data_IF_447283030186
#
_entry.id   IF_447283030186
#
_cell.length_a   1.000
_cell.length_b   1.000
_cell.length_c   1.000
_cell.angle_alpha   90.00
_cell.angle_beta   90.00
_cell.angle_gamma   90.00
#
_symmetry.space_group_name_H-M   'P 1'
#
loop_
_entity.id
_entity.type
_entity.pdbx_description
1 polymer ?
#
# COMPACT_ATOMS: atom_id res chain seq x y z
N UNK A 1 19.01 12.10 -24.28
CA UNK A 1 19.20 12.07 -23.12
C UNK A 1 17.64 12.32 -22.32
N UNK A 2 16.87 12.65 -22.95
CA UNK A 2 15.98 12.38 -22.11
C UNK A 2 15.13 11.17 -21.54
N UNK A 3 14.93 10.18 -22.74
CA UNK A 3 14.71 8.97 -21.94
C UNK A 3 15.65 7.89 -21.13
N UNK A 4 16.92 8.10 -21.24
CA UNK A 4 17.95 7.82 -20.09
C UNK A 4 17.64 8.30 -18.97
N UNK A 5 17.24 9.44 -19.10
CA UNK A 5 16.82 9.83 -17.27
C UNK A 5 15.29 9.50 -16.60
N UNK A 6 14.55 9.00 -18.07
CA UNK A 6 13.05 8.43 -17.82
C UNK A 6 13.54 7.17 -17.19
N UNK A 7 14.58 6.29 -17.91
CA UNK A 7 14.81 5.43 -17.77
C UNK A 7 15.35 4.69 -16.21
N UNK A 8 16.52 5.77 -15.85
CA UNK A 8 16.85 5.74 -14.44
C UNK A 8 15.78 5.86 -13.15
N UNK A 9 15.10 6.70 -13.53
CA UNK A 9 14.07 7.29 -12.54
C UNK A 9 12.93 5.51 -12.18
N UNK A 10 12.85 5.14 -13.41
CA UNK A 10 11.91 4.12 -13.62
C UNK A 10 12.67 2.87 -12.51
N UNK A 11 13.87 2.86 -13.12
CA UNK A 11 14.67 1.32 -12.27
C UNK A 11 15.04 2.03 -10.39
N UNK A 12 14.73 3.23 -9.90
CA UNK A 12 14.81 3.88 -8.63
C UNK A 12 13.09 3.29 -8.60
N UNK A 13 12.43 3.77 -9.37
CA UNK A 13 11.21 3.69 -8.86
C UNK A 13 10.83 2.36 -7.98
N UNK A 14 11.16 1.41 -8.74
CA UNK A 14 10.97 0.09 -8.77
C UNK A 14 11.87 -0.17 -7.94
N UNK A 15 13.31 -0.05 -7.90
CA UNK A 15 13.96 -0.58 -6.70
C UNK A 15 13.27 -0.03 -5.20
N UNK A 16 12.88 0.85 -5.01
CA UNK A 16 12.24 1.23 -3.90
C UNK A 16 10.72 1.00 -3.85
N UNK A 17 9.79 0.50 -4.44
CA UNK A 17 8.47 -0.04 -4.14
C UNK A 17 9.15 -1.62 -3.63
N UNK A 18 9.86 -2.23 -4.43
CA UNK A 18 10.42 -3.56 -3.96
C UNK A 18 11.12 -3.41 -2.48
N UNK A 19 12.24 -2.36 -1.96
CA UNK A 19 12.43 -2.24 -0.78
C UNK A 19 11.93 -2.09 0.16
N UNK A 20 10.57 -1.06 0.06
CA UNK A 20 9.21 -0.93 0.66
C UNK A 20 8.06 -2.01 1.01
N UNK A 21 8.01 -2.87 0.00
CA UNK A 21 6.89 -3.86 -0.08
C UNK A 21 7.63 -4.77 0.85
N UNK A 22 9.11 -4.88 0.81
CA UNK A 22 9.56 -6.28 1.43
C UNK A 22 9.55 -6.02 3.22
N UNK A 23 9.77 -4.28 3.28
CA UNK A 23 9.82 -4.10 4.63
C UNK A 23 8.31 -4.06 5.27
N UNK A 24 7.50 -3.66 4.70
CA UNK A 24 5.78 -4.01 5.05
C UNK A 24 5.59 -5.38 4.96
N UNK A 25 6.09 -6.35 4.22
CA UNK A 25 5.92 -7.77 4.08
C UNK A 25 6.87 -8.68 5.83
N UNK A 26 7.92 -8.03 5.93
CA UNK A 26 8.29 -8.24 7.39
C UNK A 26 7.47 -7.70 8.11
N UNK A 27 6.83 -6.78 8.37
CA UNK A 27 6.06 -6.25 9.37
C UNK A 27 5.14 -6.74 9.61
N UNK A 28 3.81 -6.96 8.12
CA UNK A 28 3.03 -8.19 8.53
C UNK A 28 3.29 -9.58 9.23
N UNK A 29 4.20 -10.65 8.43
CA UNK A 29 4.91 -11.67 8.68
C UNK A 29 4.93 -11.92 10.05
N UNK A 30 5.78 -10.54 11.14
CA UNK A 30 5.90 -10.58 12.28
C UNK A 30 5.02 -10.36 13.51
N UNK A 31 3.90 -9.68 12.99
CA UNK A 31 2.36 -9.27 14.06
C UNK A 31 2.32 -10.81 14.88
N UNK A 32 2.21 -10.92 15.61
CA UNK A 32 1.50 -11.57 16.65
C UNK A 32 0.32 -11.77 16.37
N UNK A 33 -0.48 -12.89 16.36
CA UNK A 33 -2.05 -12.96 16.35
C UNK A 33 -3.17 -12.11 17.32
N UNK A 34 -2.28 -11.87 18.41
CA UNK A 34 -2.99 -10.67 19.79
C UNK A 34 -3.49 -9.72 19.09
N UNK A 35 -2.42 -9.18 18.53
CA UNK A 35 -2.01 -7.95 18.15
C UNK A 35 -2.71 -7.36 16.32
N UNK A 36 -2.98 -8.44 15.95
CA UNK A 36 -3.63 -8.38 14.62
C UNK A 36 -4.83 -7.54 14.27
N UNK A 37 -5.68 -7.77 14.86
CA UNK A 37 -7.32 -7.26 15.44
C UNK A 37 -7.51 -6.57 16.72
N UNK A 38 -6.50 -6.07 17.40
CA UNK A 38 -6.12 -5.62 18.63
C UNK A 38 -7.42 -4.37 18.72
N UNK A 39 -7.78 -4.10 19.16
CA UNK A 39 -8.47 -2.52 19.32
C UNK A 39 -8.02 -1.47 20.39
N UNK A 40 -6.95 -1.75 20.81
CA UNK A 40 -5.88 -1.24 21.84
C UNK A 40 -5.58 0.20 21.14
N UNK A 41 -5.56 0.33 19.76
CA UNK A 41 -5.23 1.39 18.30
C UNK A 41 -6.61 1.65 17.94
N UNK A 42 -6.45 3.24 17.43
CA UNK A 42 -7.54 3.89 16.19
C UNK A 42 -8.10 2.79 15.52
N UNK A 43 -6.80 2.48 14.49
CA UNK A 43 -6.97 1.49 13.82
C UNK A 43 -6.56 0.45 14.00
N UNK A 44 -6.89 -0.97 13.70
CA UNK A 44 -6.15 -2.07 13.89
C UNK A 44 -5.48 -2.44 13.13
N UNK A 45 -4.34 -3.77 13.12
CA UNK A 45 -3.15 -3.46 12.21
C UNK A 45 -3.63 -4.05 10.99
N UNK A 46 -4.29 -5.29 10.64
CA UNK A 46 -4.65 -5.49 9.91
C UNK A 46 -5.14 -4.30 8.35
N UNK A 47 -5.93 -3.54 9.17
CA UNK A 47 -6.92 -2.50 8.39
C UNK A 47 -5.53 -1.41 8.22
N UNK A 48 -4.73 -1.26 8.70
CA UNK A 48 -3.37 -0.23 8.30
C UNK A 48 -2.92 -1.10 6.98
N UNK A 49 -2.60 -2.37 7.61
CA UNK A 49 -1.34 -3.13 6.57
C UNK A 49 -2.52 -3.16 5.12
N UNK A 50 -3.86 -3.22 5.05
CA UNK A 50 -4.51 -3.85 4.09
C UNK A 50 -4.54 -2.36 3.25
N UNK A 51 -5.07 -1.21 4.32
CA UNK A 51 -5.18 0.08 3.73
C UNK A 51 -3.88 0.56 2.48
N UNK A 52 -2.26 0.38 3.47
CA UNK A 52 -1.29 0.45 2.72
C UNK A 52 -1.21 -0.03 1.75
N UNK A 53 -1.84 -1.57 0.95
CA UNK A 53 -1.58 -2.24 0.31
C UNK A 53 -2.41 -1.89 -0.77
N UNK A 54 -3.63 -1.46 -0.77
CA UNK A 54 -4.83 -1.06 -1.35
C UNK A 54 -4.34 -0.09 -2.14
N UNK A 55 -3.59 1.17 -1.16
CA UNK A 55 -3.17 2.22 -1.98
C UNK A 55 -2.01 2.40 -2.86
N UNK A 56 -1.34 1.44 -1.99
CA UNK A 56 0.03 0.93 -3.35
C UNK A 56 -0.49 0.37 -4.44
N UNK A 57 -1.55 -0.24 -4.63
CA UNK A 57 -1.74 -1.13 -5.91
C UNK A 57 -2.36 0.14 -6.48
N UNK A 58 -3.00 0.54 -5.94
CA UNK A 58 -4.00 1.85 -6.60
C UNK A 58 -3.36 2.88 -7.41
N UNK A 59 -2.44 3.52 -6.70
CA UNK A 59 -1.77 4.58 -7.36
C UNK A 59 -0.81 4.26 -8.15
N UNK A 60 0.06 2.52 -8.00
CA UNK A 60 0.59 2.09 -9.41
C UNK A 60 -0.16 1.95 -10.53
N UNK A 61 -1.65 2.35 -10.51
CA UNK A 61 -1.79 2.12 -12.03
C UNK A 61 -1.96 3.47 -12.28
N UNK A 62 -2.32 3.52 -13.88
CA UNK A 62 -1.91 5.00 -14.48
C UNK A 62 -3.00 5.54 -14.42
N UNK A 63 -4.32 5.15 -13.62
CA UNK A 63 -5.22 6.57 -13.73
C UNK A 63 -6.16 5.70 -12.87
N UNK A 64 -6.95 6.24 -11.81
CA UNK A 64 -8.18 5.70 -11.39
C UNK A 64 -9.29 4.79 -12.27
N UNK A 65 -9.69 5.52 -13.21
CA UNK A 65 -10.56 4.59 -14.14
C UNK A 65 -10.18 3.04 -14.81
N UNK A 66 -8.77 3.05 -14.32
CA UNK A 66 -8.21 2.02 -15.08
C UNK A 66 -7.85 0.79 -14.06
N UNK A 67 -8.35 1.01 -12.52
CA UNK A 67 -7.90 0.18 -11.80
C UNK A 67 -8.67 -0.67 -11.99
N UNK A 68 -8.31 -1.99 -11.29
CA UNK A 68 -8.91 -2.98 -11.19
C UNK A 68 -8.45 -3.98 -9.56
N UNK A 69 -8.85 -3.82 -8.38
CA UNK A 69 -8.98 -4.05 -7.33
C UNK A 69 -8.35 -5.79 -7.87
N UNK A 70 -7.80 -5.98 -6.39
CA UNK A 70 -7.12 -7.22 -5.97
C UNK A 70 -8.39 -8.20 -5.84
N UNK A 71 -7.95 -9.43 -6.01
CA UNK A 71 -9.31 -10.66 -6.40
C UNK A 71 -9.66 -10.75 -4.85
N UNK A 72 -9.29 -10.54 -4.14
CA UNK A 72 -9.91 -10.61 -2.57
C UNK A 72 -10.53 -9.10 -2.16
N UNK A 73 -10.65 -8.20 -2.59
CA UNK A 73 -10.83 -7.14 -2.14
C UNK A 73 -12.30 -6.84 -1.99
N UNK A 74 -12.76 -6.76 -0.41
CA UNK A 74 -14.30 -7.12 -0.13
C UNK A 74 -14.38 -5.48 0.01
N UNK A 75 -15.45 -5.40 -1.19
CA UNK A 75 -16.12 -3.94 -1.45
C UNK A 75 -17.55 -3.51 -1.15
N UNK A 76 -17.84 -4.99 -0.35
CA UNK A 76 -19.48 -4.49 -0.22
C UNK A 76 -19.80 -4.45 1.45
N UNK A 77 -19.09 -3.05 1.88
CA UNK A 77 -19.05 -2.21 3.22
C UNK A 77 -19.27 -0.59 2.78
N UNK A 78 -19.36 -0.05 3.61
CA UNK A 78 -18.94 1.39 4.06
C UNK A 78 -18.02 1.88 3.83
N UNK A 79 -16.82 1.16 3.90
CA UNK A 79 -15.04 1.37 4.34
C UNK A 79 -14.27 0.79 3.20
N UNK A 80 -14.45 0.42 2.61
CA UNK A 80 -13.76 -0.32 1.23
C UNK A 80 -11.95 -0.59 1.13
N UNK A 81 -11.70 0.81 1.54
CA UNK A 81 -10.04 1.14 2.22
C UNK A 81 -9.66 0.55 3.56
N UNK A 82 -10.49 0.31 4.38
CA UNK A 82 -10.82 0.11 5.95
C UNK A 82 -10.38 1.10 6.36
N UNK A 83 -10.51 1.97 6.32
CA UNK A 83 -10.46 3.49 7.40
C UNK A 83 -11.67 3.91 7.06
N UNK A 84 -12.66 3.79 8.28
CA UNK A 84 -13.58 4.19 8.27
C UNK A 84 -13.77 5.86 8.93
N UNK A 85 -14.59 6.42 8.28
CA UNK A 85 -15.14 7.66 8.47
C UNK A 85 -16.61 7.37 9.44
N UNK A 86 -17.35 7.81 9.72
CA UNK A 86 -18.68 8.03 10.52
C UNK A 86 -19.70 6.95 9.46
N UNK A 87 -20.74 6.12 9.82
CA UNK A 87 -21.14 5.23 9.88
C UNK A 87 -22.40 6.21 9.13
N UNK A 88 -22.73 5.48 7.88
CA UNK A 88 -24.07 6.82 7.41
C UNK A 88 -25.02 5.46 7.78
N UNK A 89 -26.10 6.06 8.58
CA UNK A 89 -27.28 5.42 9.25
C UNK A 89 -28.61 4.54 8.03
N UNK A 90 -28.08 5.06 6.97
CA UNK A 90 -28.82 5.27 5.61
C UNK A 90 -28.65 3.84 4.64
N UNK A 91 -27.38 3.37 5.29
CA UNK A 91 -26.89 2.26 4.30
C UNK A 91 -27.07 0.85 4.65
N UNK A 92 -27.32 0.17 4.54
CA UNK A 92 -28.19 -1.11 4.41
C UNK A 92 -26.56 -2.22 4.55
N UNK A 93 -25.44 -1.56 3.82
CA UNK A 93 -23.98 -1.93 4.16
C UNK A 93 -23.54 -2.55 5.35
N UNK A 94 -22.62 -3.23 5.74
CA UNK A 94 -21.91 -3.42 6.91
C UNK A 94 -20.70 -2.32 6.97
N UNK A 95 -20.60 -1.19 8.30
CA UNK A 95 -19.86 -0.51 8.21
C UNK A 95 -18.31 -1.06 7.68
N UNK A 96 -17.83 -1.96 8.18
CA UNK A 96 -16.56 -2.00 7.38
C UNK A 96 -16.29 -3.92 7.57
N UNK A 97 -16.19 -4.72 6.41
CA UNK A 97 -15.60 -5.78 6.19
C UNK A 97 -15.06 -6.54 7.27
N UNK A 98 -15.56 -7.91 7.69
CA UNK A 98 -14.48 -8.64 8.04
C UNK A 98 -12.77 -8.40 7.60
N UNK A 99 -12.21 -8.77 8.66
CA UNK A 99 -10.55 -8.90 8.98
C UNK A 99 -10.03 -9.67 7.87
N UNK A 100 -8.99 -8.91 7.27
CA UNK A 100 -8.30 -10.29 6.25
C UNK A 100 -7.44 -10.86 7.54
N UNK A 101 -7.14 -12.12 6.69
CA UNK A 101 -5.72 -12.73 7.32
C UNK A 101 -4.66 -12.44 7.10
N UNK A 102 -3.48 -13.08 7.97
CA UNK A 102 -2.17 -12.37 7.99
C UNK A 102 -2.10 -12.77 6.45
N UNK A 103 -2.11 -13.73 6.23
CA UNK A 103 -1.90 -14.91 4.90
C UNK A 103 -2.77 -14.37 3.43
N UNK A 104 -3.78 -13.77 3.44
CA UNK A 104 -4.47 -13.07 2.37
C UNK A 104 -3.44 -11.72 2.37
N UNK A 105 -3.06 -10.71 3.54
CA UNK A 105 -2.10 -9.69 3.22
C UNK A 105 -0.94 -9.87 2.74
N UNK A 106 -0.41 -11.50 3.41
CA UNK A 106 1.06 -11.37 2.53
C UNK A 106 0.93 -11.93 1.17
N UNK A 107 -0.18 -12.57 0.61
CA UNK A 107 -0.44 -12.91 -0.20
C UNK A 107 -0.65 -11.24 -1.53
N UNK A 108 -1.42 -10.51 -0.84
CA UNK A 108 -1.59 -9.34 -1.24
C UNK A 108 -0.31 -8.31 -1.55
N UNK A 109 0.76 -8.35 -0.02
CA UNK A 109 1.96 -7.92 -0.87
C UNK A 109 3.16 -8.27 -1.97
N UNK A 110 2.34 -9.61 -2.02
CA UNK A 110 3.36 -10.35 -3.32
C UNK A 110 2.89 -10.35 -4.17
N UNK A 111 1.46 -9.91 -4.77
CA UNK A 111 0.63 -9.58 -5.79
C UNK A 111 1.12 -8.10 -6.04
N UNK A 112 1.26 -6.95 -4.92
CA UNK A 112 1.93 -6.07 -5.54
C UNK A 112 3.32 -5.69 -6.12
N UNK A 113 4.07 -6.92 -5.16
CA UNK A 113 5.88 -7.20 -5.93
C UNK A 113 5.35 -7.70 -7.06
N UNK A 114 4.80 -8.16 -7.46
CA UNK A 114 4.62 -9.03 -8.97
C UNK A 114 4.27 -8.14 -10.06
N UNK A 115 3.39 -7.09 -9.55
CA UNK A 115 2.77 -6.54 -10.99
C UNK A 115 3.81 -4.42 -10.62
N UNK A 116 4.76 -4.44 -9.93
CA UNK A 116 5.52 -2.88 -10.06
C UNK A 116 6.17 -2.93 -11.07
N UNK A 117 6.99 -4.40 -11.09
CA UNK A 117 7.47 -3.83 -12.57
C UNK A 117 7.18 -3.38 -13.86
N UNK A 118 5.93 -4.26 -13.94
CA UNK A 118 5.05 -4.11 -15.23
C UNK A 118 4.40 -2.31 -14.85
N UNK A 119 3.96 -2.06 -14.32
CA UNK A 119 3.51 -0.86 -14.12
C UNK A 119 4.09 0.33 -14.04
N UNK A 120 5.26 0.70 -13.35
CA UNK A 120 6.57 1.29 -13.41
C UNK A 120 6.94 1.15 -15.10
N UNK A 121 7.43 0.17 -15.40
CA UNK A 121 7.51 0.28 -17.10
C UNK A 121 6.67 1.01 -18.17
N UNK A 122 5.52 0.58 -18.04
CA UNK A 122 4.12 1.08 -18.67
C UNK A 122 3.86 2.53 -18.66
N UNK A 123 4.54 3.02 -17.25
CA UNK A 123 3.80 4.38 -16.65
C UNK A 123 5.03 5.73 -17.69
N UNK A 124 4.55 6.60 -18.16
CA UNK A 124 4.85 7.87 -18.50
C UNK A 124 4.79 9.06 -17.74
N UNK A 125 6.25 8.91 -17.70
CA UNK A 125 6.52 9.78 -16.27
C UNK A 125 6.67 11.40 -16.58
N UNK A 126 6.35 11.36 -17.78
CA UNK A 126 6.38 13.07 -18.24
C UNK A 126 4.93 13.85 -17.98
N UNK A 127 3.95 12.91 -17.96
CA UNK A 127 2.48 13.38 -17.89
C UNK A 127 2.69 14.39 -16.74
N UNK A 128 2.10 15.51 -16.82
CA UNK A 128 1.90 16.38 -15.77
C UNK A 128 0.62 16.27 -15.18
N UNK A 129 -0.29 15.38 -15.35
CA UNK A 129 -1.72 14.95 -14.53
C UNK A 129 -1.05 13.23 -13.96
N UNK A 130 -1.43 13.24 -12.54
CA UNK A 130 -1.19 11.85 -11.81
C UNK A 130 -2.53 10.60 -12.43
N UNK A 131 -3.15 11.14 -13.42
CA UNK A 131 -4.19 10.12 -13.02
C UNK A 131 -5.43 9.74 -12.56
N UNK A 132 -5.05 10.72 -11.26
CA UNK A 132 -6.05 10.92 -9.87
C UNK A 132 -6.68 12.46 -9.80
N UNK A 133 -7.90 12.80 -9.72
CA UNK A 133 -8.74 13.82 -9.79
C UNK A 133 -8.39 14.22 -8.19
N UNK A 134 -7.96 13.88 -7.35
CA UNK A 134 -7.82 14.46 -6.09
C UNK A 134 -5.67 14.68 -6.00
N UNK A 135 -5.18 14.64 -6.77
CA UNK A 135 -3.91 14.57 -7.05
C UNK A 135 -3.67 15.39 -8.17
N UNK A 136 -3.49 16.59 -7.74
CA UNK A 136 -3.12 17.71 -8.68
C UNK A 136 -1.39 18.11 -8.53
N UNK A 137 -1.18 17.15 -9.04
CA UNK A 137 0.37 17.06 -9.17
C UNK A 137 0.68 15.96 -10.85
N UNK A 138 2.11 16.02 -11.10
CA UNK A 138 2.67 15.29 -12.15
C UNK A 138 2.75 14.00 -11.77
N UNK A 139 2.98 13.09 -12.61
CA UNK A 139 2.81 11.51 -12.35
C UNK A 139 4.11 11.05 -11.65
N UNK A 140 5.06 11.55 -12.17
CA UNK A 140 5.96 11.53 -10.99
C UNK A 140 6.51 11.66 -10.19
N UNK A 141 6.20 12.90 -9.20
CA UNK A 141 5.84 13.53 -8.01
C UNK A 141 4.26 12.23 -7.69
N UNK A 142 3.75 11.91 -8.27
CA UNK A 142 2.21 10.97 -8.05
C UNK A 142 3.18 9.69 -7.25
N UNK A 143 4.22 9.17 -8.43
CA UNK A 143 4.81 8.21 -7.94
C UNK A 143 5.70 8.46 -6.64
N UNK A 144 6.32 9.54 -6.16
CA UNK A 144 6.63 9.74 -4.98
C UNK A 144 5.82 9.79 -3.83
N UNK A 145 4.37 10.32 -4.20
CA UNK A 145 3.34 10.40 -2.84
C UNK A 145 3.36 9.14 -2.21
N UNK A 146 3.11 7.69 -3.66
CA UNK A 146 2.50 6.74 -3.21
C UNK A 146 3.92 6.13 -2.81
N UNK A 147 5.04 6.09 -2.77
CA UNK A 147 6.19 5.45 -2.06
C UNK A 147 6.33 5.85 -0.72
N UNK A 148 6.08 7.15 -0.47
CA UNK A 148 5.69 8.12 0.38
C UNK A 148 4.59 7.26 1.61
N UNK A 149 3.74 7.61 1.08
CA UNK A 149 2.54 6.59 1.47
C UNK A 149 2.77 5.22 1.76
N UNK A 150 3.64 4.47 0.81
CA UNK A 150 3.75 2.66 1.87
C UNK A 150 4.49 2.76 2.66
N UNK A 151 5.75 3.69 1.89
CA UNK A 151 6.80 4.32 3.92
C UNK A 151 6.45 4.52 4.90
N UNK A 152 5.21 5.16 4.96
CA UNK A 152 4.88 5.69 6.06
C UNK A 152 3.79 5.03 6.78
N UNK A 153 2.80 3.94 5.91
CA UNK A 153 1.91 2.51 6.59
C UNK A 153 2.85 1.76 7.05
N UNK A 154 4.24 1.19 6.60
CA UNK A 154 5.39 0.39 6.73
C UNK A 154 5.54 0.77 8.17
N UNK A 155 5.98 2.15 8.12
CA UNK A 155 6.83 2.43 9.31
C UNK A 155 5.67 2.51 10.67
N UNK A 156 4.33 3.39 10.50
CA UNK A 156 3.60 3.44 11.61
C UNK A 156 3.26 1.63 12.00
N UNK A 157 3.27 1.04 11.42
CA UNK A 157 3.28 -1.04 11.57
C UNK A 157 4.47 -0.83 12.44
N UNK A 158 5.52 -0.77 11.76
CA UNK A 158 6.67 -1.39 12.72
C UNK A 158 7.06 -0.86 14.31
N UNK A 159 6.69 0.67 14.33
CA UNK A 159 6.82 1.19 15.62
C UNK A 159 5.44 0.45 16.30
N UNK A 160 4.29 0.16 15.95
CA UNK A 160 3.38 -0.65 17.09
C UNK A 160 4.13 -1.86 17.64
N UNK A 161 4.86 -2.86 16.18
CA UNK A 161 5.42 -3.99 16.75
C UNK A 161 6.79 -3.48 17.47
N UNK A 162 7.38 -2.59 17.41
CA UNK A 162 8.45 -1.90 18.36
C UNK A 162 7.81 -2.16 20.00
N UNK A 163 6.70 -1.20 20.09
CA UNK A 163 6.26 -1.44 21.13
C UNK A 163 5.77 -1.69 21.94
N UNK A 164 4.95 -2.76 21.24
CA UNK A 164 4.25 -3.91 21.76
C UNK A 164 4.65 -5.18 22.05
N UNK A 165 6.00 -5.58 21.23
CA UNK A 165 6.91 -6.97 21.41
C UNK A 165 8.15 -6.91 21.17
N UNK A 166 8.62 -5.81 21.65
CA UNK A 166 10.09 -5.50 21.19
C UNK A 166 10.77 -5.82 19.64
N UNK A 167 9.82 -5.85 19.00
CA UNK A 167 10.43 -6.47 17.24
C UNK A 167 10.85 -4.95 16.56
N UNK A 168 12.35 -5.80 15.64
CA UNK A 168 12.53 -5.00 14.99
C UNK A 168 12.34 -5.25 13.49
N UNK A 169 12.24 -4.08 13.03
CA UNK A 169 12.31 -4.59 11.33
C UNK A 169 13.51 -4.17 10.58
N UNK A 170 13.93 -4.65 9.81
CA UNK A 170 15.10 -4.84 9.29
C UNK A 170 15.29 -3.44 8.02
N UNK A 171 15.71 -2.69 8.04
CA UNK A 171 15.72 -1.28 7.26
C UNK A 171 16.26 -2.13 5.76
N UNK A 172 15.33 -2.09 4.64
CA UNK A 172 15.88 -2.44 3.00
C UNK A 172 16.15 -1.16 2.25
N UNK A 173 17.29 -1.29 2.20
CA UNK A 173 17.84 0.30 1.44
C UNK A 173 17.36 0.13 -0.13
N UNK A 174 17.10 -1.27 -0.79
CA UNK A 174 16.95 -1.28 -1.97
C UNK A 174 16.63 -2.48 -2.36
N UNK A 175 16.12 -3.00 -3.49
CA UNK A 175 15.78 -4.00 -3.98
C UNK A 175 16.29 -5.12 -3.86
N UNK A 176 16.10 -6.16 -2.98
CA UNK A 176 17.00 -7.78 -2.99
C UNK A 176 17.19 -8.08 -4.28
N UNK A 177 18.04 -8.71 -4.60
CA UNK A 177 18.68 -9.87 -5.66
C UNK A 177 18.13 -11.02 -6.00
#
# INVERSE_FOLDING_TARGET
MQDLNQQHFKDALKSQYHASLDMLGETIEKCPVELWTSQEFKNAFWQVAYHTLFFTHLYLSPGNDEFIPWIKHKKDNQNPDCFPGDPDPKSDLPWMPDPYTKEELLEYVEFCKSIVDKFVDNTDLSRQDSGFPWYKVSKFEHQLVNLRHLQHGAAQLADRLRQKENVGINWVGRRRK
#
